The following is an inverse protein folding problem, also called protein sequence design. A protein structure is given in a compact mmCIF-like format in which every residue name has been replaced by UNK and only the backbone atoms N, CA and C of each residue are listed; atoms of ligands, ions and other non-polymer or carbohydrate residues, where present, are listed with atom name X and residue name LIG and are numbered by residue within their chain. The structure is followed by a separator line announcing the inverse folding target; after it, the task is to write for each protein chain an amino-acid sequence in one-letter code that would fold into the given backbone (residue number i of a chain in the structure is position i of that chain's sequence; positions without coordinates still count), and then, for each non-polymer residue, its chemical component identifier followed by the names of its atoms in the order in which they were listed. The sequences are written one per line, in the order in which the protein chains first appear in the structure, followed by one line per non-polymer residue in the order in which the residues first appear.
data_IF_344497795247
#
_entry.id   IF_344497795247
#
_cell.length_a   1.000
_cell.length_b   1.000
_cell.length_c   1.000
_cell.angle_alpha   90.00
_cell.angle_beta   90.00
_cell.angle_gamma   90.00
#
_symmetry.space_group_name_H-M   'P 1'
#
loop_
_entity.id
_entity.type
_entity.pdbx_description
1 polymer ?
#
# COMPACT_ATOMS: atom_id res chain seq x y z
N UNK A 1 8.60 -8.78 10.41
CA UNK A 1 7.14 -8.78 9.85
C UNK A 1 7.32 -8.90 8.37
N UNK A 2 6.59 -9.46 7.31
CA UNK A 2 6.06 -9.31 5.95
C UNK A 2 5.63 -8.03 5.35
N UNK A 3 7.15 -7.27 4.38
CA UNK A 3 6.50 -6.31 4.09
C UNK A 3 6.38 -6.27 2.38
N UNK A 4 4.89 -5.80 1.99
CA UNK A 4 4.92 -5.97 0.57
C UNK A 4 4.56 -4.50 -0.39
N UNK A 5 4.08 -4.39 -1.63
CA UNK A 5 3.89 -3.88 -2.20
C UNK A 5 2.70 -3.85 -3.07
N UNK A 6 1.85 -3.32 -3.06
CA UNK A 6 0.68 -3.29 -4.24
C UNK A 6 0.90 -2.29 -5.64
N UNK A 7 1.05 -2.71 -6.57
CA UNK A 7 1.60 -1.34 -7.75
C UNK A 7 0.53 -1.59 -8.95
N UNK A 8 0.34 -0.44 -9.50
CA UNK A 8 0.17 -0.27 -10.84
C UNK A 8 0.60 -1.11 -11.65
N UNK A 9 0.21 -1.72 -12.78
CA UNK A 9 0.79 -2.23 -13.99
C UNK A 9 -0.07 -1.97 -15.36
N UNK A 10 0.49 -1.38 -16.03
CA UNK A 10 0.00 -1.90 -17.43
C UNK A 10 0.36 -2.63 -18.56
N UNK A 11 -0.84 -3.87 -18.59
CA UNK A 11 -0.54 -4.91 -19.22
C UNK A 11 0.15 -4.92 -20.68
N UNK A 12 0.22 -6.34 -21.65
CA UNK A 12 0.99 -6.12 -22.33
C UNK A 12 -0.40 -6.26 -23.52
N UNK A 13 -0.78 -5.50 -24.32
CA UNK A 13 -1.77 -5.18 -25.52
C UNK A 13 -3.22 -4.59 -24.50
N UNK A 14 -2.78 -3.90 -23.32
CA UNK A 14 -3.66 -2.91 -22.77
C UNK A 14 -4.57 -2.01 -23.94
N UNK A 15 -5.82 -1.78 -24.48
CA UNK A 15 -6.34 -1.11 -25.01
C UNK A 15 -6.64 0.39 -25.02
N UNK A 16 -6.34 0.62 -24.11
CA UNK A 16 -5.97 2.02 -23.51
C UNK A 16 -5.33 2.87 -22.89
N UNK A 17 -3.91 2.33 -23.60
CA UNK A 17 -2.50 2.64 -22.45
C UNK A 17 -2.42 4.34 -21.39
N UNK A 18 -2.42 5.43 -22.84
CA UNK A 18 -2.60 6.64 -22.77
C UNK A 18 -3.89 6.85 -21.42
N UNK A 19 -4.60 6.38 -21.51
CA UNK A 19 -5.66 7.15 -20.01
C UNK A 19 -5.08 6.34 -19.01
N UNK A 20 -4.85 5.15 -18.90
CA UNK A 20 -3.90 4.61 -18.35
C UNK A 20 -2.65 5.01 -17.12
N UNK A 21 -2.03 5.52 -18.12
CA UNK A 21 -1.04 6.35 -17.52
C UNK A 21 -1.55 7.72 -16.77
N UNK A 22 -2.61 8.77 -17.58
CA UNK A 22 -3.80 9.57 -16.98
C UNK A 22 -4.01 9.00 -15.68
N UNK A 23 -4.67 7.71 -15.32
CA UNK A 23 -5.23 7.22 -14.30
C UNK A 23 -3.81 7.65 -13.28
N UNK A 24 -2.53 6.74 -12.89
CA UNK A 24 -1.71 6.21 -12.48
C UNK A 24 -1.20 7.98 -12.21
N UNK A 25 -0.88 8.79 -12.94
CA UNK A 25 -0.67 10.47 -12.50
C UNK A 25 -1.84 11.11 -11.42
N UNK A 26 -2.70 10.71 -11.85
CA UNK A 26 -3.79 11.14 -11.25
C UNK A 26 -3.93 10.85 -9.68
N UNK A 27 -3.86 9.35 -9.61
CA UNK A 27 -3.70 8.61 -8.37
C UNK A 27 -2.15 9.25 -7.07
N UNK A 28 -1.27 9.57 -8.12
CA UNK A 28 -0.29 9.68 -7.17
C UNK A 28 0.03 11.44 -7.22
N UNK A 29 -1.07 12.28 -7.08
CA UNK A 29 -1.79 13.68 -6.81
C UNK A 29 -1.38 13.73 -4.82
N UNK A 30 -0.60 14.46 -4.83
CA UNK A 30 -1.10 13.90 -3.22
C UNK A 30 -2.55 13.95 -2.15
N UNK A 31 -3.20 14.92 -2.52
CA UNK A 31 -4.38 15.26 -2.25
C UNK A 31 -5.17 13.65 -2.59
N UNK A 32 -5.12 12.97 -3.75
CA UNK A 32 -5.44 11.75 -4.16
C UNK A 32 -5.40 10.92 -3.55
N UNK A 33 -4.24 10.54 -3.28
CA UNK A 33 -3.61 9.55 -2.90
C UNK A 33 -3.78 9.74 -0.82
N UNK A 34 -3.62 11.03 -0.20
CA UNK A 34 -4.25 11.04 0.91
C UNK A 34 -5.63 10.54 1.10
N UNK A 35 -6.30 10.96 0.66
CA UNK A 35 -8.05 10.65 0.24
C UNK A 35 -7.94 9.24 0.51
N UNK A 36 -7.31 8.70 -0.55
CA UNK A 36 -7.35 7.22 -0.39
C UNK A 36 -6.61 6.30 0.37
N UNK A 37 -5.60 7.01 1.34
CA UNK A 37 -5.15 6.52 2.48
C UNK A 37 -5.97 6.77 3.67
N UNK A 38 -6.57 8.02 3.58
CA UNK A 38 -7.80 8.14 4.76
C UNK A 38 -9.08 7.00 4.45
N UNK A 39 -9.49 6.76 3.57
CA UNK A 39 -10.44 5.77 3.45
C UNK A 39 -10.27 3.96 3.45
N UNK A 40 -8.68 3.96 3.48
CA UNK A 40 -8.23 2.50 3.33
C UNK A 40 -7.42 1.93 5.08
N UNK A 41 -7.20 2.99 5.16
CA UNK A 41 -5.64 3.20 6.20
C UNK A 41 -4.31 2.47 5.84
N UNK A 42 -4.06 2.44 4.61
CA UNK A 42 -2.64 1.86 4.13
C UNK A 42 -1.74 3.31 3.55
N UNK A 43 -0.51 2.77 4.02
CA UNK A 43 0.71 3.76 3.70
C UNK A 43 0.12 4.01 2.34
N UNK A 44 0.56 5.32 1.82
CA UNK A 44 0.98 5.37 0.27
C UNK A 44 2.25 5.88 -0.47
N UNK A 45 2.52 5.30 -1.30
CA UNK A 45 3.64 5.75 -2.13
C UNK A 45 4.51 6.85 -1.90
N UNK A 46 3.60 7.92 -2.32
CA UNK A 46 3.75 9.45 -1.85
C UNK A 46 4.47 9.74 -0.52
N UNK A 47 5.12 10.32 -0.80
CA UNK A 47 6.01 11.17 0.68
C UNK A 47 5.14 11.05 1.95
N UNK A 48 5.05 10.32 2.84
CA UNK A 48 4.68 10.38 4.21
C UNK A 48 4.43 11.41 4.57
N UNK A 49 5.42 12.17 5.48
CA UNK A 49 4.66 13.40 5.74
C UNK A 49 4.10 14.65 5.07
N UNK A 50 3.71 14.71 3.54
CA UNK A 50 2.88 14.95 2.68
C UNK A 50 1.70 14.78 2.61
N UNK A 51 1.93 13.27 2.75
CA UNK A 51 0.13 12.68 3.19
C UNK A 51 -0.64 12.72 4.34
N UNK A 52 0.57 12.39 5.70
CA UNK A 52 0.39 12.61 7.14
C UNK A 52 -0.22 14.42 7.29
N UNK A 53 0.37 15.43 6.43
CA UNK A 53 -0.20 16.94 6.91
C UNK A 53 -1.27 16.67 5.88
N UNK A 54 -1.34 16.41 4.58
CA UNK A 54 -3.27 16.05 4.53
C UNK A 54 -3.95 16.23 5.36
N UNK A 55 -3.63 14.76 5.80
CA UNK A 55 -4.98 14.47 6.70
C UNK A 55 -4.63 14.95 8.00
N UNK A 56 -3.61 15.44 8.49
CA UNK A 56 -4.16 16.46 9.61
C UNK A 56 -5.08 17.52 9.02
N UNK A 57 -4.99 18.03 8.07
CA UNK A 57 -5.77 19.47 7.79
C UNK A 57 -6.83 18.92 7.40
N UNK A 58 -7.63 17.82 7.06
CA UNK A 58 -8.36 17.18 6.71
C UNK A 58 -9.70 16.94 8.24
N UNK A 59 -8.55 16.36 9.29
CA UNK A 59 -8.80 15.89 10.44
C UNK A 59 -9.42 17.45 10.87
N UNK A 60 -9.04 18.56 10.99
CA UNK A 60 -9.24 19.87 11.49
C UNK A 60 -10.57 20.46 10.61
N UNK A 61 -10.38 20.42 9.46
CA UNK A 61 -11.52 20.79 8.18
C UNK A 61 -13.11 19.95 8.54
N UNK A 62 -12.83 18.34 8.80
CA UNK A 62 -14.10 17.51 9.02
C UNK A 62 -14.37 17.29 10.86
N UNK A 63 -13.35 18.11 11.62
CA UNK A 63 -13.43 17.45 12.94
C UNK A 63 -13.76 16.15 13.37
N UNK A 64 -12.71 15.35 12.40
CA UNK A 64 -12.75 14.08 12.56
C UNK A 64 -11.70 12.99 13.30
N UNK A 65 -11.89 12.60 14.63
CA UNK A 65 -10.89 11.93 15.73
C UNK A 65 -10.63 10.79 14.87
N UNK A 66 -10.81 9.91 13.84
CA UNK A 66 -10.30 9.04 13.56
C UNK A 66 -9.11 8.92 12.57
N UNK A 67 -9.52 10.19 11.73
CA UNK A 67 -8.31 11.09 10.78
C UNK A 67 -6.91 11.83 11.58
N UNK A 68 -7.65 12.23 12.96
CA UNK A 68 -6.35 12.29 13.96
C UNK A 68 -5.40 11.13 14.29
N UNK A 69 -6.28 10.25 14.61
CA UNK A 69 -6.10 8.90 14.98
C UNK A 69 -4.85 8.14 13.53
N UNK A 70 -5.40 8.34 12.65
CA UNK A 70 -4.12 8.00 11.23
C UNK A 70 -2.91 8.66 11.04
N UNK A 71 -3.48 10.12 11.72
CA UNK A 71 -2.42 10.98 10.80
C UNK A 71 -0.84 10.89 11.77
N UNK A 72 -0.98 9.92 13.19
CA UNK A 72 0.00 9.28 13.59
C UNK A 72 0.02 7.96 14.24
N UNK A 73 -1.08 7.27 13.12
CA UNK A 73 -0.93 5.76 13.60
C UNK A 73 0.55 4.99 12.94
N UNK A 74 1.14 4.45 14.15
CA UNK A 74 2.48 3.78 13.77
C UNK A 74 2.19 2.81 13.18
N UNK A 75 1.33 1.70 12.92
CA UNK A 75 0.92 0.52 12.15
C UNK A 75 0.59 1.11 10.67
N UNK A 76 0.41 1.96 10.52
CA UNK A 76 -0.02 2.70 8.75
C UNK A 76 1.63 3.41 8.72
N UNK A 77 2.20 4.19 9.46
CA UNK A 77 3.50 5.08 9.18
C UNK A 77 4.95 4.35 10.17
N UNK A 78 5.21 2.75 9.94
CA UNK A 78 5.91 2.11 11.02
C UNK A 78 7.55 2.75 10.71
N UNK A 79 8.07 3.03 11.87
CA UNK A 79 9.34 3.67 11.97
C UNK A 79 10.38 2.67 11.86
N UNK A 80 11.91 3.70 11.47
CA UNK A 80 13.04 2.82 10.85
C UNK A 80 13.35 1.52 11.15
N UNK A 81 12.94 1.02 12.80
CA UNK A 81 12.98 0.45 13.06
C UNK A 81 12.41 -0.47 13.32
N UNK A 82 11.10 -0.37 12.94
CA UNK A 82 10.09 -1.64 12.88
C UNK A 82 10.32 -2.37 11.52
N UNK A 83 10.78 -0.89 10.00
CA UNK A 83 10.94 -1.49 9.30
C UNK A 83 11.72 -2.03 8.81
N UNK A 84 13.26 -2.41 10.07
CA UNK A 84 14.18 -2.83 9.37
C UNK A 84 14.39 -4.41 9.66
N UNK A 85 12.90 -4.79 10.81
CA UNK A 85 12.48 -5.90 11.09
C UNK A 85 11.93 -6.46 10.30
N UNK A 86 11.38 -6.17 9.05
CA UNK A 86 10.60 -6.73 7.84
C UNK A 86 11.61 -7.29 6.85
N UNK A 87 10.82 -8.11 6.49
CA UNK A 87 11.07 -8.74 4.97
C UNK A 87 9.85 -8.70 3.43
N UNK A 88 11.02 -8.61 2.42
CA UNK A 88 9.95 -8.61 1.00
C UNK A 88 10.11 -10.02 0.60
N UNK A 89 8.64 -10.87 0.44
CA UNK A 89 8.46 -11.80 -0.60
C UNK A 89 9.97 -12.17 -0.97
N UNK A 90 10.64 -13.46 -1.16
CA UNK A 90 11.31 -14.24 -1.58
C UNK A 90 10.60 -13.86 -3.24
N UNK A 91 11.42 -13.91 -4.33
CA UNK A 91 11.61 -14.80 -5.42
C UNK A 91 11.97 -16.20 -5.83
N UNK A 92 10.61 -17.03 -5.52
CA UNK A 92 10.53 -18.38 -5.57
C UNK A 92 11.27 -18.86 -7.28
N UNK A 93 11.69 -19.66 -7.63
CA UNK A 93 11.56 -20.75 -8.65
C UNK A 93 10.80 -21.79 -8.33
N UNK A 94 10.56 -22.47 -9.94
CA UNK A 94 9.32 -22.84 -9.70
C UNK A 94 9.39 -24.31 -8.89
N UNK A 95 10.61 -24.94 -9.03
CA UNK A 95 10.81 -26.01 -7.28
C UNK A 95 10.79 -25.74 -6.41
N UNK A 96 10.49 -24.47 -6.11
CA UNK A 96 10.38 -23.61 -4.63
C UNK A 96 9.06 -23.51 -4.41
N UNK A 97 8.55 -23.11 -5.66
CA UNK A 97 6.79 -22.66 -5.42
C UNK A 97 5.97 -24.13 -5.18
N UNK A 98 6.65 -25.10 -6.35
CA UNK A 98 5.79 -26.23 -5.94
C UNK A 98 6.17 -26.76 -4.72
N UNK A 99 7.17 -26.51 -4.14
CA UNK A 99 7.45 -27.47 -2.65
C UNK A 99 6.97 -26.24 -1.69
N UNK A 100 5.80 -25.17 -1.94
CA UNK A 100 5.39 -24.47 -1.00
C UNK A 100 4.22 -24.85 -0.73
N UNK A 101 3.57 -25.13 -2.56
CA UNK A 101 2.17 -25.64 -2.85
C UNK A 101 1.52 -27.31 -2.14
N UNK A 102 2.90 -27.97 -2.38
CA UNK A 102 2.95 -29.08 -1.54
C UNK A 102 2.28 -29.04 -0.02
N UNK A 103 3.31 -28.08 1.01
CA UNK A 103 3.08 -28.08 2.02
C UNK A 103 1.29 -27.21 2.67
N UNK A 104 1.26 -26.15 1.44
CA UNK A 104 -0.04 -25.45 2.60
C UNK A 104 -1.18 -26.09 1.78
N UNK A 105 -1.37 -26.42 0.32
CA UNK A 105 -2.56 -26.86 -0.09
C UNK A 105 -3.25 -27.76 0.59
N UNK A 106 -2.87 -28.87 1.75
CA UNK A 106 -3.71 -29.84 2.64
C UNK A 106 -3.89 -29.04 3.83
N UNK A 107 -3.37 -28.04 4.24
CA UNK A 107 -3.87 -26.99 5.07
C UNK A 107 -5.29 -26.35 4.98
N UNK A 108 -5.29 -26.39 3.75
CA UNK A 108 -6.73 -25.45 3.12
C UNK A 108 -7.65 -26.35 2.49
N UNK A 109 -7.24 -27.44 1.97
CA UNK A 109 -8.01 -28.53 1.07
C UNK A 109 -8.97 -29.57 2.34
N UNK A 110 -7.88 -29.32 3.77
CA UNK A 110 -8.71 -30.58 4.63
C UNK A 110 -8.14 -32.28 4.58
#
# INVERSE_FOLDING_TARGET
GMRWVDNMVIPLKAEHPTDAHEWINFVYQPEIAAAITEWVWYESPVDDEVIREIIRQDAKEFDDPALVALADDTTVWPDDTTLSNTHVYKNLDAEEEEAWHDLFDPVIQG
#
